data_IF_317112400600
#
_entry.id   IF_317112400600
#
_cell.length_a   1.000
_cell.length_b   1.000
_cell.length_c   1.000
_cell.angle_alpha   90.00
_cell.angle_beta   90.00
_cell.angle_gamma   90.00
#
_symmetry.space_group_name_H-M   'P 1'
#
loop_
_entity.id
_entity.type
_entity.pdbx_description
1 polymer ?
#
# COMPACT_ATOMS: atom_id res chain seq x y z
N UNK A 1 -6.48 19.87 16.97
CA UNK A 1 -6.87 18.69 17.74
C UNK A 1 -6.69 17.70 17.12
N UNK A 2 -6.31 17.09 17.18
CA UNK A 2 -6.32 15.32 15.97
C UNK A 2 -6.83 14.60 16.68
N UNK A 3 -7.75 13.87 15.59
CA UNK A 3 -9.17 13.05 15.88
C UNK A 3 -8.29 11.72 16.63
N UNK A 4 -9.39 11.66 17.53
CA UNK A 4 -8.21 10.20 18.39
C UNK A 4 -8.13 8.99 17.33
N UNK A 5 -9.38 8.98 16.25
CA UNK A 5 -9.14 7.46 15.88
C UNK A 5 -8.67 7.95 14.28
N UNK A 6 -7.21 9.05 14.63
CA UNK A 6 -6.51 9.06 13.53
C UNK A 6 -5.34 7.92 13.38
N UNK A 7 -4.56 7.35 13.06
CA UNK A 7 -2.97 6.31 13.38
C UNK A 7 -2.17 7.78 12.02
N UNK A 8 -1.21 8.25 12.81
CA UNK A 8 -0.14 9.04 11.85
C UNK A 8 0.81 8.05 11.86
N UNK A 9 1.50 7.13 12.54
CA UNK A 9 2.70 6.41 12.61
C UNK A 9 1.99 4.93 13.72
N UNK A 10 2.67 3.89 13.00
CA UNK A 10 2.25 2.79 14.21
C UNK A 10 3.67 2.42 14.88
N UNK A 11 4.23 2.11 16.28
CA UNK A 11 4.94 1.59 17.02
C UNK A 11 4.70 -0.01 17.54
N UNK A 12 5.05 -0.45 17.05
CA UNK A 12 5.28 -2.15 17.51
C UNK A 12 6.33 -2.49 18.17
N UNK A 13 6.16 -3.02 19.01
CA UNK A 13 7.49 -4.35 19.55
C UNK A 13 8.08 -5.06 18.41
N UNK A 14 8.32 -4.34 17.16
CA UNK A 14 9.13 -5.25 16.42
C UNK A 14 9.92 -4.42 15.41
N UNK A 15 10.80 -5.13 14.81
CA UNK A 15 11.92 -4.10 13.96
C UNK A 15 11.41 -3.57 12.68
N UNK A 16 11.35 -2.50 12.90
CA UNK A 16 10.77 -1.61 11.56
C UNK A 16 11.77 -1.00 10.59
N UNK A 17 11.41 -1.79 9.59
CA UNK A 17 12.76 -2.03 8.06
C UNK A 17 12.11 -0.95 7.50
N UNK A 18 10.84 -0.20 7.33
CA UNK A 18 10.94 1.28 6.42
C UNK A 18 9.59 1.63 6.75
N UNK A 19 9.46 3.17 6.79
CA UNK A 19 8.26 3.98 7.36
C UNK A 19 8.18 4.72 5.85
N UNK A 20 7.10 4.33 5.15
CA UNK A 20 6.79 4.56 3.78
C UNK A 20 6.08 5.92 4.11
N UNK A 21 5.31 6.62 3.14
CA UNK A 21 4.73 7.84 2.94
C UNK A 21 3.16 7.71 3.86
N UNK A 22 3.10 6.65 3.87
CA UNK A 22 1.59 6.18 4.12
C UNK A 22 1.51 4.90 4.85
N UNK A 23 2.74 4.10 4.94
CA UNK A 23 2.86 2.40 5.32
C UNK A 23 4.04 2.23 5.96
N UNK A 24 4.32 1.77 6.98
CA UNK A 24 5.23 0.83 8.22
C UNK A 24 4.90 -0.43 7.92
N UNK A 25 5.99 -0.83 7.43
CA UNK A 25 6.70 -2.25 6.81
C UNK A 25 7.76 -2.68 8.39
N UNK A 26 7.64 -3.62 8.82
CA UNK A 26 7.87 -4.76 9.96
C UNK A 26 8.16 -5.62 9.59
N UNK A 27 8.91 -6.28 10.04
CA UNK A 27 9.92 -7.59 9.98
C UNK A 27 9.14 -8.15 11.16
N UNK A 28 8.28 -9.18 11.00
CA UNK A 28 8.12 -10.21 11.65
C UNK A 28 8.78 -11.49 12.31
N UNK A 29 9.38 -12.21 10.77
CA UNK A 29 10.22 -13.29 11.11
C UNK A 29 11.06 -12.94 9.86
N UNK A 30 12.19 -13.88 9.06
CA UNK A 30 12.91 -13.94 8.21
C UNK A 30 11.94 -14.15 6.66
N UNK A 31 11.27 -14.71 6.96
CA UNK A 31 9.96 -14.73 5.75
C UNK A 31 8.40 -13.81 5.16
N UNK A 32 8.19 -13.17 6.94
CA UNK A 32 7.01 -12.42 7.12
C UNK A 32 7.41 -10.96 7.63
N UNK A 33 6.75 -10.21 6.62
CA UNK A 33 6.03 -9.37 7.44
C UNK A 33 4.87 -8.65 7.64
N UNK A 34 4.70 -7.84 8.34
CA UNK A 34 3.38 -6.85 8.91
C UNK A 34 3.51 -5.66 8.05
N UNK A 35 2.77 -5.28 7.43
CA UNK A 35 3.03 -3.97 6.63
C UNK A 35 1.04 -3.26 7.03
N UNK A 36 1.71 -2.09 7.67
CA UNK A 36 0.38 -1.32 8.57
C UNK A 36 -0.08 0.13 8.16
N UNK A 37 -1.06 -0.22 7.77
CA UNK A 37 -1.27 1.25 6.88
C UNK A 37 -1.96 2.72 7.74
N UNK A 38 -1.33 3.45 7.37
CA UNK A 38 -1.82 5.11 8.19
C UNK A 38 -2.47 5.95 7.57
N UNK A 39 -3.35 6.74 8.39
CA UNK A 39 -4.23 7.56 7.65
C UNK A 39 -3.57 9.08 7.25
N UNK A 40 -2.65 8.88 6.70
CA UNK A 40 -1.68 9.50 5.85
C UNK A 40 -2.46 9.80 4.65
N UNK A 41 -2.18 10.93 4.28
CA UNK A 41 -2.23 11.03 2.84
C UNK A 41 -0.92 11.74 2.26
N UNK A 42 -0.66 11.48 0.77
CA UNK A 42 0.44 11.95 0.40
C UNK A 42 -0.09 12.07 -1.16
N UNK A 43 0.37 13.22 -2.04
CA UNK A 43 0.12 13.83 -3.14
C UNK A 43 1.32 14.30 -3.56
N UNK A 44 1.65 14.22 -4.74
CA UNK A 44 2.87 15.09 -5.52
C UNK A 44 4.31 14.87 -4.73
N UNK A 45 4.28 13.89 -3.92
CA UNK A 45 5.21 12.92 -2.76
C UNK A 45 5.67 14.50 -1.92
N UNK A 46 4.43 14.75 -1.43
CA UNK A 46 4.60 15.66 0.18
C UNK A 46 3.03 14.43 0.79
N UNK A 47 3.74 14.45 2.59
CA UNK A 47 2.58 13.94 3.26
C UNK A 47 2.15 15.33 3.40
N UNK A 48 0.56 14.92 3.13
CA UNK A 48 -0.24 15.89 3.84
C UNK A 48 -0.30 16.15 5.43
N UNK A 49 -0.21 17.76 5.89
CA UNK A 49 -0.47 17.48 7.22
C UNK A 49 -1.32 17.02 8.23
N UNK A 50 -2.69 16.76 7.64
CA UNK A 50 -3.96 16.44 7.80
C UNK A 50 -4.26 15.02 7.14
N UNK A 51 -4.79 13.89 8.35
CA UNK A 51 -4.54 12.49 7.46
C UNK A 51 -6.38 13.00 7.65
N UNK A 52 -6.36 11.57 6.87
CA UNK A 52 -7.82 11.29 7.22
C UNK A 52 -8.56 9.86 7.69
N UNK A 53 -9.25 9.97 8.83
CA UNK A 53 -9.53 8.84 9.95
C UNK A 53 -9.71 7.95 8.75
N UNK A 54 -10.02 6.40 9.46
CA UNK A 54 -9.91 5.13 8.60
C UNK A 54 -9.30 5.06 6.90
N UNK A 55 -8.93 5.58 6.73
CA UNK A 55 -8.19 5.74 5.15
C UNK A 55 -7.07 4.58 5.07
N UNK A 56 -6.34 4.38 6.19
CA UNK A 56 -5.35 3.19 6.34
C UNK A 56 -6.44 1.78 6.46
N UNK A 57 -7.35 1.61 7.04
CA UNK A 57 -8.10 0.51 7.34
C UNK A 57 -9.00 0.24 6.10
N UNK A 58 -9.55 1.82 5.52
CA UNK A 58 -10.41 1.50 3.95
C UNK A 58 -9.23 0.57 2.67
N UNK A 59 -8.06 1.26 2.98
CA UNK A 59 -7.07 0.88 1.78
C UNK A 59 -7.03 -0.70 1.94
N UNK A 60 -6.35 -1.00 3.52
CA UNK A 60 -5.81 -2.23 3.74
C UNK A 60 -7.02 -2.84 3.09
N UNK A 61 -8.38 -3.29 3.59
CA UNK A 61 -9.21 -3.98 3.47
C UNK A 61 -9.89 -4.04 1.75
N UNK A 62 -9.64 -3.28 1.17
CA UNK A 62 -9.93 -3.12 0.05
C UNK A 62 -8.92 -4.02 -1.08
N UNK A 63 -7.70 -3.52 -0.68
CA UNK A 63 -6.28 -4.38 -0.80
C UNK A 63 -6.98 -6.15 -1.08
N UNK A 64 -7.13 -6.35 0.51
CA UNK A 64 -6.97 -7.49 0.49
C UNK A 64 -8.12 -8.48 -0.51
N UNK A 65 -9.72 -7.48 -0.24
CA UNK A 65 -10.41 -8.09 -1.03
C UNK A 65 -10.14 -8.59 -2.79
N UNK A 66 -9.51 -7.47 -3.29
CA UNK A 66 -9.07 -7.71 -4.50
C UNK A 66 -8.18 -8.90 -4.59
N UNK A 67 -7.08 -9.20 -4.00
CA UNK A 67 -5.95 -9.97 -3.73
C UNK A 67 -6.96 -11.39 -3.73
N UNK A 68 -7.98 -11.36 -3.19
CA UNK A 68 -8.92 -12.63 -3.22
C UNK A 68 -9.44 -13.01 -4.09
N UNK A 69 -10.34 -11.97 -5.08
CA UNK A 69 -10.81 -12.05 -6.04
C UNK A 69 -9.44 -12.72 -7.15
N UNK A 70 -8.28 -12.56 -6.93
CA UNK A 70 -7.12 -12.67 -8.10
C UNK A 70 -6.37 -13.72 -7.33
N UNK A 71 -7.05 -14.69 -6.89
CA UNK A 71 -6.25 -15.66 -6.53
C UNK A 71 -5.86 -16.81 -7.05
N UNK A 72 -6.91 -16.88 -7.82
CA UNK A 72 -6.79 -18.10 -9.16
C UNK A 72 -6.09 -18.00 -10.56
N UNK A 73 -5.77 -16.53 -9.83
CA UNK A 73 -5.44 -15.81 -11.31
C UNK A 73 -4.11 -15.74 -11.42
N UNK A 74 -3.25 -15.07 -9.89
CA UNK A 74 -2.04 -14.11 -9.67
C UNK A 74 -1.87 -14.44 -8.09
N UNK A 75 -0.48 -15.32 -8.55
CA UNK A 75 0.04 -15.45 -6.87
C UNK A 75 0.47 -14.08 -6.59
N UNK A 76 0.61 -14.14 -4.90
CA UNK A 76 0.32 -12.61 -4.58
C UNK A 76 1.24 -12.88 -3.37
N UNK A 77 1.24 -11.76 -2.60
CA UNK A 77 2.29 -11.75 -1.25
C UNK A 77 1.65 -12.18 -0.12
N UNK A 78 0.05 -11.52 0.36
CA UNK A 78 -1.06 -11.51 1.02
C UNK A 78 -1.31 -13.25 1.91
N UNK A 79 -0.90 -13.28 3.00
CA UNK A 79 -0.95 -14.41 4.04
C UNK A 79 -2.11 -14.43 5.08
N UNK A 80 -2.67 -12.85 5.67
CA UNK A 80 -3.68 -12.57 6.04
C UNK A 80 -3.84 -11.01 6.53
N UNK A 81 -5.10 -11.10 6.49
CA UNK A 81 -5.46 -9.41 7.01
C UNK A 81 -6.03 -9.60 8.41
N UNK A 82 -7.27 -10.22 8.67
CA UNK A 82 -8.05 -11.53 9.86
C UNK A 82 -6.78 -10.95 11.11
N UNK A 83 -7.42 -10.07 12.40
CA UNK A 83 -6.54 -9.78 13.15
C UNK A 83 -6.27 -11.00 14.35
N UNK A 84 -7.34 -11.81 14.22
CA UNK A 84 -7.10 -13.65 14.79
C UNK A 84 -6.54 -14.16 14.34
N UNK A 85 -6.41 -14.27 13.00
CA UNK A 85 -5.73 -15.11 12.12
C UNK A 85 -4.34 -14.99 12.47
N UNK A 86 -4.27 -13.46 12.45
CA UNK A 86 -2.63 -13.10 12.58
C UNK A 86 -2.01 -13.15 13.93
N UNK A 87 -2.87 -13.45 14.97
CA UNK A 87 -2.50 -13.48 16.57
C UNK A 87 -2.45 -15.06 16.68
N UNK A 88 -3.49 -15.99 16.28
CA UNK A 88 -2.98 -17.20 16.32
C UNK A 88 -1.75 -17.92 15.80
N UNK A 89 -0.96 -17.11 14.72
CA UNK A 89 0.16 -16.98 14.14
C UNK A 89 1.16 -17.09 14.51
N UNK A 90 0.91 -15.34 15.38
CA UNK A 90 2.07 -14.73 15.81
C UNK A 90 1.55 -13.94 17.16
N UNK A 91 1.43 -14.92 18.38
CA UNK A 91 0.82 -14.89 19.87
C UNK A 91 1.17 -13.48 20.23
N UNK A 92 2.88 -13.13 20.18
CA UNK A 92 3.37 -11.90 20.53
C UNK A 92 2.34 -10.43 19.75
N UNK A 93 2.03 -9.95 18.99
CA UNK A 93 0.76 -9.00 18.00
C UNK A 93 -0.01 -8.99 18.88
N UNK A 94 -0.45 -9.43 19.93
CA UNK A 94 -2.03 -9.61 20.58
C UNK A 94 -1.67 -8.16 21.50
N UNK A 95 -0.38 -8.02 22.51
CA UNK A 95 -0.17 -7.00 22.92
C UNK A 95 -0.28 -5.57 22.48
N UNK A 96 0.25 -5.67 20.93
CA UNK A 96 -0.16 -4.43 20.46
C UNK A 96 -1.40 -4.62 19.48
N UNK A 97 -2.59 -5.00 19.54
CA UNK A 97 -3.44 -5.31 18.85
C UNK A 97 -4.03 -3.99 18.05
N UNK A 98 -4.33 -3.07 19.18
CA UNK A 98 -5.16 -2.11 18.83
C UNK A 98 -4.08 -0.91 17.82
N UNK A 99 -2.69 -0.68 17.87
CA UNK A 99 -1.91 -0.57 16.71
C UNK A 99 -2.13 -0.39 15.11
N UNK A 100 -2.40 -1.93 15.20
CA UNK A 100 -2.35 -2.47 13.77
C UNK A 100 -3.62 -3.05 13.28
N UNK A 101 -4.60 -3.99 14.25
CA UNK A 101 -5.90 -4.33 13.28
C UNK A 101 -6.18 -3.40 12.62
N UNK A 102 -7.26 -4.70 11.64
CA UNK A 102 -8.61 -3.64 9.94
C UNK A 102 -6.80 -3.06 9.25
N UNK A 103 -5.94 -2.86 9.59
CA UNK A 103 -5.06 -1.55 8.62
C UNK A 103 -4.17 -2.15 9.12
N UNK A 104 -3.56 -3.34 9.13
CA UNK A 104 -2.16 -3.81 8.84
C UNK A 104 -2.61 -5.62 7.97
N UNK A 105 -1.95 -6.36 7.10
CA UNK A 105 -1.70 -7.38 6.74
C UNK A 105 -0.49 -7.69 6.52
N UNK A 106 -0.36 -9.01 6.88
CA UNK A 106 0.67 -10.32 6.81
C UNK A 106 0.87 -10.78 5.48
N UNK A 107 2.10 -10.79 5.08
CA UNK A 107 2.29 -10.83 4.32
C UNK A 107 3.74 -11.68 3.82
N UNK A 108 4.24 -12.56 2.77
CA UNK A 108 5.33 -13.29 2.86
C UNK A 108 6.79 -12.29 2.26
N UNK A 109 7.69 -11.97 2.62
CA UNK A 109 8.45 -11.18 2.63
C UNK A 109 9.43 -11.53 0.96
N UNK A 110 9.42 -10.90 0.14
CA UNK A 110 9.59 -10.93 -1.54
C UNK A 110 10.82 -10.04 -1.45
N UNK A 111 11.37 -9.98 -2.46
CA UNK A 111 12.27 -8.98 -3.09
C UNK A 111 11.74 -8.81 -4.46
N UNK A 112 11.60 -7.19 -4.29
CA UNK A 112 10.45 -6.39 -5.23
C UNK A 112 11.43 -6.19 -6.02
N UNK A 113 11.24 -6.50 -7.30
CA UNK A 113 11.68 -5.53 -8.62
C UNK A 113 11.65 -4.02 -8.84
N UNK A 114 12.69 -3.26 -8.41
CA UNK A 114 12.69 -1.70 -8.59
C UNK A 114 11.99 -1.06 -9.16
N UNK A 115 11.05 -1.38 -10.03
CA UNK A 115 10.42 -0.98 -10.93
C UNK A 115 8.83 -0.42 -11.26
N UNK A 116 8.52 0.81 -11.07
CA UNK A 116 7.06 1.01 -10.91
C UNK A 116 6.77 0.93 -12.24
N UNK A 117 6.06 0.03 -11.99
CA UNK A 117 4.52 -0.87 -13.54
C UNK A 117 3.23 0.13 -13.42
N UNK A 118 3.27 1.16 -14.25
CA UNK A 118 1.97 1.97 -14.34
C UNK A 118 1.01 1.48 -15.30
N UNK A 119 -0.34 0.93 -15.42
CA UNK A 119 -1.01 0.81 -16.46
C UNK A 119 -2.10 1.56 -16.23
N UNK A 120 -2.74 2.05 -17.19
CA UNK A 120 -3.27 3.01 -17.77
C UNK A 120 -4.51 2.60 -18.34
N UNK A 121 -5.55 2.96 -18.50
CA UNK A 121 -6.71 2.46 -19.57
C UNK A 121 -7.31 3.89 -20.49
N UNK A 122 -6.28 4.56 -20.28
CA UNK A 122 -6.45 6.41 -20.98
C UNK A 122 -5.05 6.52 -21.00
N UNK A 123 -4.85 7.65 -21.82
CA UNK A 123 -3.65 8.74 -21.66
C UNK A 123 -4.13 9.91 -20.46
N UNK A 124 -3.52 9.46 -19.61
CA UNK A 124 -3.58 10.70 -18.85
C UNK A 124 -1.79 11.15 -18.10
N UNK A 125 -2.37 11.86 -17.45
CA UNK A 125 -1.04 12.52 -16.48
C UNK A 125 0.12 12.72 -17.11
N UNK A 126 1.11 12.10 -16.92
CA UNK A 126 2.55 12.24 -17.41
C UNK A 126 2.73 11.59 -19.18
N UNK A 127 1.97 10.53 -18.98
CA UNK A 127 1.91 9.96 -20.50
C UNK A 127 0.87 11.11 -21.21
N UNK A 128 -0.09 11.35 -20.57
CA UNK A 128 -0.93 12.82 -21.72
C UNK A 128 0.22 13.60 -22.14
N UNK A 129 1.24 14.13 -21.04
CA UNK A 129 2.26 15.34 -21.42
C UNK A 129 3.04 15.20 -22.14
N UNK A 130 3.74 14.03 -22.00
CA UNK A 130 4.81 13.27 -22.88
C UNK A 130 4.15 12.87 -24.18
N UNK A 131 3.39 12.53 -24.71
CA UNK A 131 2.00 12.60 -26.18
C UNK A 131 2.02 13.82 -26.50
N UNK A 132 1.37 15.07 -25.62
CA UNK A 132 1.85 16.46 -26.35
C UNK A 132 2.66 17.04 -26.65
N UNK A 133 3.61 17.05 -26.22
CA UNK A 133 5.15 17.36 -26.60
C UNK A 133 5.98 16.65 -27.45
N UNK A 134 5.58 15.36 -27.61
CA UNK A 134 6.81 14.74 -28.77
C UNK A 134 5.63 13.86 -29.59
N UNK A 135 4.33 13.72 -29.53
CA UNK A 135 3.67 12.48 -30.23
C UNK A 135 3.98 10.96 -29.68
N UNK A 136 4.36 10.66 -28.95
CA UNK A 136 5.32 9.61 -28.25
C UNK A 136 4.80 9.68 -26.89
N UNK A 137 4.93 7.81 -26.36
CA UNK A 137 4.80 7.47 -24.60
C UNK A 137 5.49 6.53 -24.84
N UNK A 138 6.90 6.65 -23.96
CA UNK A 138 7.79 5.57 -23.72
C UNK A 138 8.76 5.48 -24.79
N UNK A 139 8.97 6.45 -25.24
CA UNK A 139 9.42 6.76 -26.55
C UNK A 139 9.16 5.87 -27.70
N UNK A 140 7.89 5.49 -28.10
CA UNK A 140 7.10 4.47 -29.15
C UNK A 140 5.92 5.99 -29.40
N UNK A 141 6.12 6.13 -31.03
CA UNK A 141 5.13 6.67 -31.29
C UNK A 141 3.62 6.34 -31.15
N UNK A 142 2.78 7.29 -30.76
CA UNK A 142 1.33 7.24 -30.89
C UNK A 142 0.29 7.83 -31.88
N UNK A 143 -0.87 7.10 -32.32
CA UNK A 143 -1.21 7.63 -33.82
C UNK A 143 -1.72 9.34 -33.15
N UNK A 144 -1.31 10.03 -34.14
CA UNK A 144 -2.04 11.43 -34.13
C UNK A 144 -3.54 11.92 -33.72
N UNK A 145 -3.65 13.18 -33.37
CA UNK A 145 -5.15 13.12 -33.04
C UNK A 145 -5.79 12.87 -31.89
N UNK A 146 -4.77 11.96 -31.08
CA UNK A 146 -5.42 11.51 -30.11
C UNK A 146 -5.91 12.39 -29.08
N UNK A 147 -6.62 12.68 -28.30
CA UNK A 147 -7.53 13.26 -27.27
C UNK A 147 -7.79 13.50 -25.90
N UNK A 148 -7.70 14.31 -24.58
CA UNK A 148 -7.47 13.73 -23.10
C UNK A 148 -9.04 13.05 -22.84
#
# INVERSE_FOLDING_TARGET
>A
MSDPNTVHSSELDLTLLHRGKVRDVYEVDAETLLMVASDRVSAFDVVLPQPVPHKGEVLNLITAWWLEQLDDRLAHHLIAVDPDRIIARYPHLAESRDAWARRAMLVHRTDPVLVECVVRGYISGSAWKEYRESGTLASEALPEGLQK
#
